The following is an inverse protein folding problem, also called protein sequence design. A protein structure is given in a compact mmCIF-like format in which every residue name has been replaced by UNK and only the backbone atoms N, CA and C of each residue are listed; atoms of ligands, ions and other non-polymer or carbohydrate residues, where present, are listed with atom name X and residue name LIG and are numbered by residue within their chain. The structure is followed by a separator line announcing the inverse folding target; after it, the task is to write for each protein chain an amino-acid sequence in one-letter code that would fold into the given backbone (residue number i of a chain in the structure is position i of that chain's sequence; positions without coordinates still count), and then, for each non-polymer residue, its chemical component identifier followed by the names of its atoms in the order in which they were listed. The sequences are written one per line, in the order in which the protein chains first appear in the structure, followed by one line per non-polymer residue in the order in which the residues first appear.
data_IF_239938079256
#
_entry.id   IF_239938079256
#
_cell.length_a   1.000
_cell.length_b   1.000
_cell.length_c   1.000
_cell.angle_alpha   90.00
_cell.angle_beta   90.00
_cell.angle_gamma   90.00
#
_symmetry.space_group_name_H-M   'P 1'
#
loop_
_entity.id
_entity.type
_entity.pdbx_description
1 polymer ?
#
# COMPACT_ATOMS: atom_id res chain seq x y z
N UNK A 1 24.46 52.82 -4.93
CA UNK A 1 25.48 53.03 -4.10
C UNK A 1 26.59 51.74 -3.76
N UNK A 2 27.39 51.90 -4.52
CA UNK A 2 29.07 51.69 -4.34
C UNK A 2 29.60 51.64 -3.47
N UNK A 3 30.29 50.65 -2.86
CA UNK A 3 31.64 50.69 -2.68
C UNK A 3 32.29 49.27 -2.76
N UNK A 4 33.19 48.64 -3.44
CA UNK A 4 34.15 48.99 -3.82
C UNK A 4 35.39 48.01 -2.60
N UNK A 5 36.18 47.66 -3.06
CA UNK A 5 37.33 47.40 -2.83
C UNK A 5 38.35 46.54 -1.58
N UNK A 6 39.11 45.38 -1.98
CA UNK A 6 40.86 45.63 -2.17
C UNK A 6 41.31 43.92 -1.88
N UNK A 7 42.02 44.48 -3.49
CA UNK A 7 42.66 43.34 -3.54
C UNK A 7 44.41 43.47 -3.00
N UNK A 8 44.58 42.57 -2.11
CA UNK A 8 46.64 41.83 -2.12
C UNK A 8 46.86 41.29 -2.24
N UNK A 9 47.61 41.40 -3.28
CA UNK A 9 48.75 39.89 -3.60
C UNK A 9 49.94 40.08 -3.01
N UNK A 10 50.60 39.22 -2.11
CA UNK A 10 51.33 38.80 -1.54
C UNK A 10 52.64 37.70 -2.40
N UNK A 11 53.36 37.75 -3.50
CA UNK A 11 54.19 36.96 -4.01
C UNK A 11 55.29 36.59 -3.13
N UNK A 12 55.46 35.77 -2.58
CA UNK A 12 57.20 35.53 -2.17
C UNK A 12 57.41 33.85 -2.39
N UNK A 13 58.43 33.68 -3.11
CA UNK A 13 59.37 32.78 -3.90
C UNK A 13 60.20 32.75 -2.62
N UNK A 14 60.54 31.33 -2.43
CA UNK A 14 61.58 31.11 -1.77
C UNK A 14 62.59 29.59 -2.49
N UNK A 15 63.13 29.69 -3.09
CA UNK A 15 64.23 28.78 -3.72
C UNK A 15 64.67 27.70 -2.67
N UNK A 16 64.36 26.46 -2.89
CA UNK A 16 65.43 25.37 -3.45
C UNK A 16 65.75 24.72 -1.56
N UNK A 17 65.46 23.29 -2.22
CA UNK A 17 66.22 22.05 -1.58
C UNK A 17 65.91 20.70 -2.30
N UNK A 18 66.61 20.28 -3.40
CA UNK A 18 66.43 18.69 -3.43
C UNK A 18 66.90 17.82 -2.58
N UNK A 19 66.21 17.13 -2.16
CA UNK A 19 66.31 15.80 -1.73
C UNK A 19 65.39 14.53 -2.30
N UNK A 20 65.79 13.42 -2.54
CA UNK A 20 65.73 12.15 -3.06
C UNK A 20 64.29 11.85 -2.43
N UNK A 21 63.42 11.50 -3.73
CA UNK A 21 62.03 10.67 -3.53
C UNK A 21 62.55 9.04 -3.30
N UNK A 22 62.45 8.89 -2.14
CA UNK A 22 61.93 7.40 -1.68
C UNK A 22 60.61 7.13 -2.26
N UNK A 23 60.47 6.81 -3.27
CA UNK A 23 59.09 5.89 -3.41
C UNK A 23 58.66 5.06 -2.42
N UNK A 24 58.08 5.43 -1.21
CA UNK A 24 57.27 4.35 -0.39
C UNK A 24 55.83 4.10 -1.36
N UNK A 25 56.46 2.63 -2.25
CA UNK A 25 55.23 2.33 -2.77
C UNK A 25 54.54 1.48 -1.62
N UNK A 26 53.61 1.98 -0.60
CA UNK A 26 52.69 1.13 0.00
C UNK A 26 51.41 0.62 -1.01
N UNK A 27 52.70 -0.77 -1.22
CA UNK A 27 51.53 -1.95 -1.84
C UNK A 27 50.93 -2.35 -0.52
N UNK A 28 49.47 -2.00 -1.15
CA UNK A 28 48.37 -2.88 -0.70
C UNK A 28 49.07 -4.30 -0.39
N UNK A 29 49.66 -4.71 1.11
CA UNK A 29 49.47 -5.93 1.52
C UNK A 29 48.87 -6.58 0.86
N UNK A 30 48.45 -7.37 0.03
CA UNK A 30 47.81 -8.44 0.08
C UNK A 30 48.17 -9.78 0.94
N UNK A 31 46.56 -9.72 1.54
CA UNK A 31 46.84 -10.90 3.01
C UNK A 31 47.30 -12.10 2.41
N UNK A 32 48.55 -12.07 2.72
CA UNK A 32 49.76 -13.68 2.27
C UNK A 32 48.33 -14.60 2.67
N UNK A 33 48.15 -15.78 1.81
CA UNK A 33 47.23 -16.78 1.60
C UNK A 33 48.14 -17.91 3.15
N UNK A 34 46.87 -17.63 4.24
CA UNK A 34 48.10 -18.12 5.32
C UNK A 34 47.25 -19.59 5.01
N UNK A 35 48.58 -20.70 4.71
CA UNK A 35 48.37 -21.83 4.86
C UNK A 35 48.23 -22.40 5.67
N UNK A 36 47.28 -23.17 6.32
CA UNK A 36 47.38 -23.92 7.35
C UNK A 36 47.46 -25.56 7.12
N UNK A 37 48.47 -26.14 7.73
CA UNK A 37 48.88 -27.38 7.60
C UNK A 37 48.62 -27.78 9.17
N UNK A 38 47.88 -28.81 9.41
CA UNK A 38 47.12 -29.72 10.34
C UNK A 38 47.97 -31.08 10.30
N UNK A 39 48.14 -31.59 11.71
CA UNK A 39 48.47 -33.31 11.40
C UNK A 39 47.63 -34.10 11.45
N UNK A 40 47.44 -35.43 10.89
CA UNK A 40 46.46 -36.69 10.88
C UNK A 40 45.73 -36.66 11.89
N UNK A 41 46.13 -36.77 13.41
CA UNK A 41 45.32 -36.79 14.34
C UNK A 41 44.41 -35.39 15.04
N UNK A 42 44.62 -34.26 14.42
CA UNK A 42 44.16 -33.33 14.45
C UNK A 42 43.08 -33.01 13.36
N UNK A 43 43.32 -33.82 11.76
CA UNK A 43 42.55 -33.73 11.02
C UNK A 43 41.41 -34.83 11.70
N UNK A 44 41.46 -36.29 11.94
CA UNK A 44 40.51 -37.30 12.77
C UNK A 44 40.08 -36.72 13.85
N UNK A 45 40.83 -36.31 14.83
CA UNK A 45 40.27 -35.51 16.14
C UNK A 45 38.76 -34.76 15.78
N UNK A 46 39.57 -33.41 15.22
CA UNK A 46 38.38 -32.35 13.95
C UNK A 46 36.85 -32.94 13.85
N UNK A 47 37.06 -34.07 13.06
CA UNK A 47 36.25 -34.39 12.13
C UNK A 47 36.62 -33.45 10.78
N UNK A 48 37.54 -32.96 10.42
CA UNK A 48 37.21 -32.10 9.35
C UNK A 48 36.89 -33.13 8.14
N UNK A 49 36.03 -32.47 7.38
CA UNK A 49 35.21 -32.76 6.40
C UNK A 49 35.36 -31.79 5.24
N UNK A 50 36.18 -32.25 4.31
CA UNK A 50 35.87 -31.16 2.29
C UNK A 50 34.98 -31.73 1.63
N UNK A 51 34.24 -30.51 0.84
CA UNK A 51 32.94 -31.29 -0.05
C UNK A 51 33.36 -29.83 -1.14
N UNK A 52 32.81 -30.20 -2.21
CA UNK A 52 32.81 -29.45 -3.06
C UNK A 52 31.33 -28.40 -2.83
N UNK A 53 31.45 -27.33 -3.06
CA UNK A 53 30.07 -26.41 -2.80
C UNK A 53 28.90 -26.88 -3.83
N UNK A 54 27.98 -26.63 -3.58
CA UNK A 54 26.83 -27.47 -3.99
C UNK A 54 25.37 -26.52 -4.11
N UNK A 55 24.46 -26.31 -5.22
CA UNK A 55 23.61 -25.59 -5.25
C UNK A 55 22.60 -26.14 -4.25
N UNK A 56 21.76 -24.86 -3.68
CA UNK A 56 20.08 -25.68 -2.95
C UNK A 56 19.77 -24.40 -2.84
N UNK A 57 18.05 -24.53 -3.08
CA UNK A 57 17.23 -24.44 -3.04
C UNK A 57 17.36 -22.69 -1.67
N UNK A 58 17.40 -22.15 -1.65
CA UNK A 58 17.38 -21.13 -0.56
C UNK A 58 16.18 -20.32 -0.69
N UNK A 59 15.78 -19.68 0.04
CA UNK A 59 14.36 -19.13 0.20
C UNK A 59 14.73 -17.59 0.61
N UNK A 60 14.81 -16.13 0.53
CA UNK A 60 14.96 -15.13 1.05
C UNK A 60 13.78 -14.53 1.70
N UNK A 61 13.83 -14.84 3.21
CA UNK A 61 12.15 -14.24 3.85
C UNK A 61 13.19 -12.53 3.78
N UNK A 62 11.91 -11.95 3.71
CA UNK A 62 11.58 -10.04 3.92
C UNK A 62 10.49 -9.79 5.17
N UNK A 63 11.33 -8.98 6.00
CA UNK A 63 10.19 -8.63 6.44
C UNK A 63 9.55 -7.03 6.30
N UNK A 64 8.61 -7.43 6.23
CA UNK A 64 7.97 -5.66 5.30
C UNK A 64 6.85 -5.28 6.63
N UNK A 65 6.05 -4.31 7.29
CA UNK A 65 5.26 -3.33 7.24
C UNK A 65 4.18 -3.02 6.44
N UNK A 66 2.87 -3.38 7.45
CA UNK A 66 1.72 -2.47 6.64
C UNK A 66 0.76 -1.77 7.05
N UNK A 67 -0.59 -1.54 6.74
CA UNK A 67 -1.62 -0.96 7.40
C UNK A 67 -2.84 -1.67 7.19
N UNK A 68 -3.91 -1.94 7.82
CA UNK A 68 -4.92 -2.66 7.67
C UNK A 68 -6.13 -1.89 6.70
N UNK A 69 -6.50 -1.98 5.75
CA UNK A 69 -6.92 -0.94 4.77
C UNK A 69 -8.25 -1.80 4.87
N UNK A 70 -9.71 -0.73 3.89
CA UNK A 70 -10.43 -1.32 3.56
C UNK A 70 -10.83 -0.93 2.10
N UNK A 71 -11.51 -1.86 1.05
CA UNK A 71 -11.34 -1.65 0.09
C UNK A 71 -12.57 -0.40 -0.52
N UNK A 72 -12.05 0.63 -1.40
CA UNK A 72 -12.86 1.56 -1.54
C UNK A 72 -14.41 1.63 -1.62
N UNK A 73 -15.11 0.47 -2.44
CA UNK A 73 -16.29 0.08 -2.29
C UNK A 73 -17.35 -0.55 -0.78
N UNK A 74 -16.05 -0.39 0.14
CA UNK A 74 -16.43 -1.03 1.59
C UNK A 74 -16.32 0.64 2.72
N UNK A 75 -15.92 1.47 1.88
CA UNK A 75 -16.08 2.72 2.80
C UNK A 75 -16.66 4.02 1.84
N UNK A 76 -17.84 4.22 2.73
CA UNK A 76 -18.97 5.04 1.96
C UNK A 76 -18.58 6.59 2.64
N UNK A 77 -18.26 7.67 1.84
CA UNK A 77 -18.96 9.40 2.71
C UNK A 77 -20.06 9.56 2.00
N UNK A 78 -20.59 9.58 3.24
CA UNK A 78 -22.13 10.44 3.17
C UNK A 78 -22.13 12.18 3.02
N UNK A 79 -22.53 12.61 2.10
CA UNK A 79 -22.91 13.99 1.63
C UNK A 79 -24.23 13.89 1.22
N UNK A 80 -24.72 15.31 1.26
CA UNK A 80 -26.12 15.88 1.12
C UNK A 80 -25.92 16.70 -0.51
N UNK A 81 -26.60 16.24 -1.47
CA UNK A 81 -26.81 16.67 -2.77
C UNK A 81 -27.07 18.66 -2.98
N UNK A 82 -28.04 19.10 -1.93
CA UNK A 82 -28.28 20.36 -2.03
C UNK A 82 -27.97 20.37 -0.15
N UNK A 83 -27.75 21.76 0.25
CA UNK A 83 -26.94 21.90 1.27
C UNK A 83 -28.34 21.97 2.46
N UNK A 84 -27.89 22.53 3.46
CA UNK A 84 -28.96 22.89 4.82
C UNK A 84 -28.16 22.32 6.07
N UNK A 85 -28.88 23.12 7.24
CA UNK A 85 -29.07 22.82 8.42
C UNK A 85 -29.03 21.12 8.60
N UNK A 86 -28.05 20.93 9.31
CA UNK A 86 -28.31 19.12 10.69
C UNK A 86 -29.31 19.65 11.45
N UNK A 87 -30.00 19.18 11.73
CA UNK A 87 -31.32 19.27 12.37
C UNK A 87 -31.22 17.92 13.56
N UNK A 88 -31.03 16.85 12.81
CA UNK A 88 -30.39 15.96 14.05
C UNK A 88 -30.28 14.49 13.79
N UNK A 89 -28.95 14.03 14.35
CA UNK A 89 -28.48 12.99 14.52
C UNK A 89 -27.77 12.51 15.34
N UNK A 90 -28.13 10.74 15.57
CA UNK A 90 -27.85 10.01 16.66
C UNK A 90 -26.32 9.47 16.47
N UNK A 91 -25.65 9.79 15.30
CA UNK A 91 -24.57 8.81 15.50
C UNK A 91 -23.60 9.12 15.99
N UNK A 92 -23.29 8.50 16.88
CA UNK A 92 -21.58 8.65 17.24
C UNK A 92 -20.37 7.42 16.27
N UNK A 93 -19.23 7.85 16.18
CA UNK A 93 -17.92 6.97 15.56
C UNK A 93 -18.27 5.06 16.31
N UNK A 94 -18.11 4.43 15.78
CA UNK A 94 -17.92 3.07 16.60
C UNK A 94 -19.81 2.40 16.69
N UNK A 95 -20.50 3.27 16.28
CA UNK A 95 -22.06 2.71 16.40
C UNK A 95 -22.24 1.95 14.80
N UNK A 96 -22.95 0.91 15.07
CA UNK A 96 -23.25 -0.05 14.06
C UNK A 96 -24.49 1.06 13.07
N UNK A 97 -24.56 0.64 12.03
CA UNK A 97 -25.62 0.91 11.22
C UNK A 97 -26.32 0.71 10.47
N UNK A 98 -27.69 0.15 9.84
CA UNK A 98 -28.08 -0.93 8.82
C UNK A 98 -28.23 -0.19 7.25
N UNK A 99 -28.14 -0.59 6.43
CA UNK A 99 -28.97 -0.28 5.07
C UNK A 99 -30.09 0.36 5.23
N UNK A 100 -30.26 1.60 4.71
CA UNK A 100 -31.45 2.12 4.81
C UNK A 100 -32.72 3.09 5.80
N UNK A 101 -31.42 2.66 7.00
CA UNK A 101 -31.31 3.41 8.16
C UNK A 101 -31.39 4.92 8.07
N UNK A 102 -32.63 5.48 8.95
CA UNK A 102 -32.41 6.95 8.87
C UNK A 102 -31.13 7.23 10.13
N UNK A 103 -30.01 8.13 9.75
CA UNK A 103 -29.01 8.16 10.00
C UNK A 103 -28.64 9.60 10.35
N UNK A 104 -29.19 10.87 9.75
CA UNK A 104 -29.54 12.30 9.98
C UNK A 104 -30.91 12.78 9.37
N UNK A 105 -31.10 13.49 9.81
CA UNK A 105 -32.14 14.89 9.38
C UNK A 105 -32.14 16.03 9.35
N UNK A 106 -31.69 16.44 8.10
CA UNK A 106 -31.35 17.84 7.06
C UNK A 106 -32.76 18.68 7.52
N UNK A 107 -32.59 20.16 7.60
CA UNK A 107 -33.90 20.90 6.84
C UNK A 107 -33.06 22.12 6.29
N UNK A 108 -33.76 22.50 5.52
CA UNK A 108 -33.69 24.57 4.77
C UNK A 108 -34.90 24.47 3.82
N UNK A 109 -35.08 25.55 3.58
CA UNK A 109 -35.70 26.26 3.15
C UNK A 109 -36.02 25.84 1.66
N UNK A 110 -34.60 25.51 0.98
CA UNK A 110 -34.64 25.44 -0.35
C UNK A 110 -35.31 23.68 -0.92
N UNK A 111 -35.42 22.65 0.11
CA UNK A 111 -36.44 22.01 0.39
C UNK A 111 -38.22 22.36 -0.13
N UNK A 112 -38.30 23.27 0.86
CA UNK A 112 -39.75 23.53 0.48
C UNK A 112 -39.84 24.38 -1.11
N UNK A 113 -39.09 25.24 -1.64
CA UNK A 113 -39.05 25.79 -2.33
C UNK A 113 -38.95 24.89 -3.74
N UNK A 114 -38.35 23.37 -3.86
CA UNK A 114 -37.77 22.61 -4.82
C UNK A 114 -39.30 21.82 -5.45
N UNK A 115 -40.19 21.42 -3.34
CA UNK A 115 -41.44 20.80 -3.82
C UNK A 115 -42.44 21.50 -4.60
N UNK A 116 -42.17 22.62 -4.09
CA UNK A 116 -43.35 23.70 -4.60
C UNK A 116 -43.05 24.31 -6.33
N UNK A 117 -41.80 24.08 -6.62
CA UNK A 117 -41.75 23.93 -7.81
C UNK A 117 -42.37 23.26 -8.87
N UNK A 118 -41.67 22.21 -8.01
CA UNK A 118 -42.44 20.70 -9.16
C UNK A 118 -43.81 20.54 -8.62
N UNK A 119 -44.38 21.01 -7.67
CA UNK A 119 -46.01 20.89 -7.77
C UNK A 119 -46.60 21.72 -8.60
N UNK A 120 -45.81 22.81 -8.61
CA UNK A 120 -46.66 23.63 -9.71
C UNK A 120 -46.32 23.70 -11.22
N UNK A 121 -45.33 23.02 -11.33
CA UNK A 121 -44.84 22.43 -13.28
C UNK A 121 -45.94 21.28 -13.28
N UNK A 122 -46.17 20.32 -12.30
CA UNK A 122 -47.17 19.29 -12.57
C UNK A 122 -48.50 19.98 -12.85
N UNK A 123 -49.00 21.00 -11.50
CA UNK A 123 -50.30 21.38 -12.33
C UNK A 123 -50.25 22.27 -13.37
N UNK A 124 -49.61 22.92 -14.04
CA UNK A 124 -49.29 23.55 -15.09
C UNK A 124 -49.38 22.13 -16.73
N UNK A 125 -47.95 21.32 -16.16
CA UNK A 125 -48.46 20.15 -17.42
C UNK A 125 -49.93 19.40 -17.73
N UNK A 126 -50.53 19.43 -16.35
CA UNK A 126 -51.93 18.78 -16.55
C UNK A 126 -52.71 19.51 -17.43
N UNK A 127 -53.02 20.83 -16.74
CA UNK A 127 -53.71 21.57 -17.88
C UNK A 127 -52.74 21.74 -19.53
N UNK A 128 -51.60 21.85 -19.73
CA UNK A 128 -50.54 21.98 -21.41
C UNK A 128 -51.12 20.65 -22.35
N UNK A 129 -51.22 19.43 -21.31
CA UNK A 129 -51.63 18.14 -21.98
C UNK A 129 -53.19 18.26 -22.81
N UNK A 130 -54.12 18.52 -21.64
CA UNK A 130 -55.69 18.94 -22.07
C UNK A 130 -55.58 19.52 -23.16
N UNK A 131 -55.13 20.86 -23.03
CA UNK A 131 -54.70 21.91 -24.27
C UNK A 131 -54.01 21.32 -25.26
N UNK A 132 -53.28 20.84 -25.51
CA UNK A 132 -52.54 19.98 -26.51
C UNK A 132 -53.85 18.73 -27.11
N UNK A 133 -54.10 17.74 -26.04
CA UNK A 133 -55.11 16.79 -27.12
C UNK A 133 -56.21 17.88 -27.38
N UNK A 134 -56.71 19.25 -27.00
CA UNK A 134 -57.43 19.83 -27.75
C UNK A 134 -57.25 20.11 -29.60
N UNK A 135 -56.12 20.88 -28.94
CA UNK A 135 -55.83 21.31 -30.17
C UNK A 135 -55.71 20.32 -31.48
N UNK A 136 -54.54 19.12 -31.14
CA UNK A 136 -55.11 18.07 -31.76
C UNK A 136 -55.85 17.44 -32.30
N UNK A 137 -57.33 17.40 -31.58
CA UNK A 137 -58.51 17.12 -32.16
C UNK A 137 -59.25 18.31 -33.30
N UNK A 138 -58.79 19.44 -33.04
CA UNK A 138 -59.55 20.21 -33.69
C UNK A 138 -58.27 20.67 -34.88
N UNK A 139 -57.16 20.33 -35.38
CA UNK A 139 -56.34 20.33 -36.01
C UNK A 139 -56.68 19.12 -37.16
N UNK A 140 -56.83 17.93 -36.61
CA UNK A 140 -57.20 17.06 -37.58
C UNK A 140 -58.45 17.78 -38.26
N UNK A 141 -59.55 17.96 -37.45
CA UNK A 141 -60.57 18.29 -38.12
C UNK A 141 -60.95 19.38 -39.04
N UNK A 142 -59.81 20.25 -39.08
CA UNK A 142 -59.33 21.43 -39.88
C UNK A 142 -59.86 22.43 -39.01
N UNK A 143 -60.52 22.52 -37.64
CA UNK A 143 -60.89 23.57 -37.22
C UNK A 143 -59.97 24.61 -36.23
N UNK A 144 -58.27 24.00 -36.41
CA UNK A 144 -57.33 24.96 -35.42
C UNK A 144 -56.45 24.98 -37.38
N UNK A 145 -55.41 26.22 -36.88
CA UNK A 145 -54.31 25.79 -37.23
C UNK A 145 -52.98 25.13 -36.70
N UNK A 146 -52.22 24.40 -37.79
CA UNK A 146 -50.69 24.46 -37.51
C UNK A 146 -49.71 24.80 -36.54
N UNK A 147 -50.30 26.35 -36.95
CA UNK A 147 -49.09 26.77 -35.94
C UNK A 147 -49.92 26.96 -34.32
N UNK A 148 -50.87 26.64 -34.04
CA UNK A 148 -51.70 26.69 -32.75
C UNK A 148 -51.20 25.30 -31.98
N UNK A 149 -51.67 24.20 -33.23
CA UNK A 149 -51.50 23.04 -32.51
C UNK A 149 -49.96 22.43 -32.24
N UNK A 150 -49.20 23.40 -33.16
CA UNK A 150 -47.50 22.72 -32.72
C UNK A 150 -47.14 23.69 -31.68
N UNK A 151 -47.42 24.61 -30.95
CA UNK A 151 -47.48 25.65 -29.91
C UNK A 151 -47.91 24.85 -28.70
N UNK A 152 -48.98 24.48 -28.86
CA UNK A 152 -49.26 23.93 -28.01
C UNK A 152 -48.38 22.41 -27.55
N UNK A 153 -47.79 21.58 -28.41
CA UNK A 153 -47.50 20.99 -28.37
C UNK A 153 -45.81 21.05 -27.90
N UNK A 154 -45.51 22.38 -28.22
CA UNK A 154 -44.19 22.67 -27.91
C UNK A 154 -44.01 23.03 -25.94
N UNK A 155 -45.42 23.37 -26.03
CA UNK A 155 -45.21 23.93 -24.45
C UNK A 155 -45.40 22.79 -23.65
N UNK A 156 -46.39 22.08 -24.14
CA UNK A 156 -46.53 20.45 -23.26
C UNK A 156 -45.60 19.66 -23.08
N UNK A 157 -44.58 19.54 -24.32
CA UNK A 157 -43.00 18.90 -23.68
C UNK A 157 -42.32 19.60 -23.79
N UNK A 158 -41.99 20.64 -23.28
CA UNK A 158 -41.50 21.79 -22.53
C UNK A 158 -41.30 21.29 -20.73
N UNK A 159 -42.84 21.36 -20.71
CA UNK A 159 -43.27 21.29 -19.11
C UNK A 159 -43.25 20.05 -18.74
N UNK A 160 -43.34 18.76 -19.61
CA UNK A 160 -43.35 17.98 -19.48
C UNK A 160 -41.37 17.16 -19.01
N UNK A 161 -40.47 17.69 -19.67
CA UNK A 161 -39.38 17.78 -19.49
C UNK A 161 -39.26 18.55 -17.63
N UNK A 162 -39.52 19.44 -17.43
CA UNK A 162 -39.62 20.28 -17.08
C UNK A 162 -39.64 19.03 -15.22
N UNK A 163 -41.25 19.03 -15.46
CA UNK A 163 -41.74 17.99 -14.19
C UNK A 163 -40.81 16.68 -13.99
N UNK A 164 -40.32 16.13 -15.26
CA UNK A 164 -39.15 14.99 -14.99
C UNK A 164 -38.33 15.57 -14.21
N UNK A 165 -37.28 16.55 -15.23
CA UNK A 165 -36.21 17.18 -14.49
C UNK A 165 -35.69 17.41 -12.42
N UNK A 166 -37.36 18.21 -12.33
CA UNK A 166 -37.48 18.27 -10.91
C UNK A 166 -38.08 17.22 -10.19
N UNK A 167 -38.36 16.11 -10.94
CA UNK A 167 -38.77 14.65 -10.10
C UNK A 167 -37.43 14.18 -9.79
N UNK A 168 -36.18 13.98 -10.74
CA UNK A 168 -35.05 13.18 -10.59
C UNK A 168 -34.20 14.32 -9.47
N UNK A 169 -34.54 16.04 -9.20
CA UNK A 169 -34.20 16.27 -8.53
C UNK A 169 -34.71 16.40 -7.15
N UNK A 170 -35.89 16.00 -6.93
CA UNK A 170 -36.58 15.16 -5.53
C UNK A 170 -35.89 14.21 -5.43
N UNK A 171 -36.12 12.92 -5.95
CA UNK A 171 -34.79 11.46 -5.42
C UNK A 171 -33.88 11.57 -5.07
N UNK A 172 -32.75 12.58 -5.88
CA UNK A 172 -31.53 13.07 -5.17
C UNK A 172 -31.71 13.17 -3.63
N UNK A 173 -32.73 14.15 -3.16
CA UNK A 173 -32.84 14.29 -1.72
C UNK A 173 -33.72 13.30 -1.24
N UNK A 174 -33.86 12.15 -1.93
CA UNK A 174 -34.58 11.19 -1.14
C UNK A 174 -36.41 11.19 -0.69
N UNK A 175 -37.13 12.54 -1.51
CA UNK A 175 -38.72 12.73 -1.67
C UNK A 175 -39.22 11.93 -3.27
N UNK A 176 -40.24 11.07 -2.60
CA UNK A 176 -40.67 10.53 -3.82
C UNK A 176 -42.00 11.54 -4.96
N UNK A 177 -41.41 11.61 -5.65
CA UNK A 177 -42.64 12.40 -6.88
C UNK A 177 -44.04 12.20 -6.95
N UNK A 178 -43.88 11.10 -6.91
CA UNK A 178 -45.01 9.89 -6.94
C UNK A 178 -46.48 10.36 -5.77
N UNK A 179 -46.09 10.24 -4.72
CA UNK A 179 -46.37 10.88 -3.55
C UNK A 179 -46.69 12.12 -3.02
N UNK A 180 -45.87 12.95 -3.46
CA UNK A 180 -45.40 14.48 -3.08
C UNK A 180 -46.94 15.13 -3.64
N UNK A 181 -47.44 15.98 -2.85
CA UNK A 181 -48.47 16.53 -2.66
C UNK A 181 -48.66 18.20 -1.55
N UNK A 182 -49.42 18.70 -2.20
CA UNK A 182 -49.11 19.91 -1.47
C UNK A 182 -49.94 20.00 0.41
N UNK A 183 -50.02 19.22 0.91
CA UNK A 183 -50.53 18.46 2.27
C UNK A 183 -49.84 18.18 2.90
N UNK A 184 -48.22 17.44 2.31
CA UNK A 184 -47.06 16.60 2.62
C UNK A 184 -45.87 17.28 2.28
N UNK A 185 -45.51 19.09 1.87
CA UNK A 185 -44.59 19.44 1.87
C UNK A 185 -43.83 19.65 2.96
N UNK A 186 -42.24 19.49 3.42
CA UNK A 186 -41.79 19.15 4.48
C UNK A 186 -40.22 20.23 4.09
N UNK A 187 -40.03 20.71 5.35
CA UNK A 187 -38.47 21.71 5.13
C UNK A 187 -37.39 20.50 5.33
N UNK A 188 -37.71 19.02 5.69
CA UNK A 188 -36.85 18.65 6.37
C UNK A 188 -36.90 17.49 5.85
N UNK A 189 -35.34 16.86 5.21
CA UNK A 189 -35.57 15.81 5.10
C UNK A 189 -34.50 14.78 5.38
N UNK A 190 -34.45 13.31 4.71
CA UNK A 190 -33.73 12.37 5.73
C UNK A 190 -32.53 12.18 5.22
N UNK A 191 -31.66 11.38 5.68
CA UNK A 191 -30.06 10.60 5.01
C UNK A 191 -29.90 9.34 5.82
N UNK A 192 -30.37 8.07 4.57
CA UNK A 192 -29.99 7.12 5.02
C UNK A 192 -29.00 6.50 4.57
N UNK A 193 -28.01 5.41 5.55
CA UNK A 193 -27.27 4.53 5.23
C UNK A 193 -27.30 3.80 4.32
N UNK A 194 -26.31 3.84 2.54
CA UNK A 194 -26.24 3.13 1.58
C UNK A 194 -26.03 1.80 2.30
N UNK A 195 -25.12 1.63 3.25
CA UNK A 195 -24.66 0.13 3.55
C UNK A 195 -24.94 -0.31 4.99
N UNK A 196 -24.95 -1.64 4.97
CA UNK A 196 -24.58 -1.74 6.87
C UNK A 196 -23.34 -1.40 7.02
N UNK A 197 -22.82 -1.39 8.07
CA UNK A 197 -21.64 -1.06 8.53
C UNK A 197 -21.53 -0.24 9.35
N UNK A 198 -20.21 0.50 10.30
CA UNK A 198 -19.89 1.11 11.24
C UNK A 198 -19.72 2.48 11.01
N UNK A 199 -20.02 3.32 11.92
CA UNK A 199 -19.75 4.83 11.79
C UNK A 199 -18.41 5.10 11.89
N UNK A 200 -17.54 5.45 10.94
CA UNK A 200 -15.78 5.72 11.25
C UNK A 200 -15.48 7.24 12.05
N UNK A 201 -16.09 8.38 11.05
CA UNK A 201 -16.00 9.58 11.59
C UNK A 201 -17.74 10.18 11.10
N UNK A 202 -17.82 11.50 11.93
CA UNK A 202 -18.70 12.26 12.45
C UNK A 202 -18.19 13.44 12.09
N UNK A 203 -18.30 14.50 10.79
CA UNK A 203 -17.53 15.70 10.57
C UNK A 203 -18.60 16.82 10.58
N UNK A 204 -19.67 16.67 11.42
CA UNK A 204 -21.14 17.53 11.59
C UNK A 204 -21.53 17.29 12.50
N UNK A 205 -22.11 18.62 12.97
CA UNK A 205 -22.61 19.19 14.90
C UNK A 205 -24.17 19.54 14.21
N UNK A 206 -25.24 18.99 15.15
CA UNK A 206 -26.11 19.45 15.12
C UNK A 206 -26.45 21.42 15.01
N UNK A 207 -26.90 21.92 14.15
CA UNK A 207 -27.54 23.13 13.70
C UNK A 207 -26.24 24.03 12.75
N UNK A 208 -25.18 23.06 12.38
CA UNK A 208 -24.12 23.55 11.25
C UNK A 208 -24.34 23.29 9.98
N UNK A 209 -24.92 24.10 9.43
CA UNK A 209 -24.81 24.36 7.84
C UNK A 209 -23.61 23.89 7.43
N UNK A 210 -23.95 22.84 6.08
CA UNK A 210 -23.35 22.10 5.43
C UNK A 210 -23.45 22.32 4.03
N UNK A 211 -22.27 22.61 2.99
CA UNK A 211 -22.64 22.51 1.79
C UNK A 211 -22.60 21.28 1.12
N UNK A 212 -23.15 20.93 -0.81
CA UNK A 212 -23.28 19.86 -1.19
C UNK A 212 -21.91 19.38 -1.13
N UNK A 213 -20.71 19.99 -1.25
CA UNK A 213 -19.72 19.17 -1.31
C UNK A 213 -18.89 18.70 0.16
N UNK A 214 -19.63 18.61 1.27
CA UNK A 214 -19.06 18.36 2.55
C UNK A 214 -19.43 17.03 2.88
N UNK A 215 -18.72 16.44 3.55
CA UNK A 215 -18.66 15.17 4.03
C UNK A 215 -19.32 15.49 5.39
N UNK A 216 -20.20 14.54 5.54
CA UNK A 216 -20.90 14.33 6.90
C UNK A 216 -20.43 13.32 7.81
N UNK A 217 -20.96 12.13 7.44
CA UNK A 217 -20.29 11.10 8.32
C UNK A 217 -19.57 10.10 6.92
N UNK A 218 -18.56 9.30 7.74
CA UNK A 218 -17.57 8.09 6.92
C UNK A 218 -18.35 7.00 7.73
N UNK A 219 -18.90 6.29 6.79
CA UNK A 219 -19.11 4.62 7.07
C UNK A 219 -18.55 4.10 6.42
N UNK A 220 -17.48 2.82 7.19
CA UNK A 220 -16.53 1.62 7.21
C UNK A 220 -17.63 -0.07 7.11
N UNK A 221 -18.02 -0.59 5.85
CA UNK A 221 -18.30 -2.32 6.10
C UNK A 221 -16.54 -2.99 6.57
N UNK A 222 -16.28 -2.90 7.82
CA UNK A 222 -15.32 -4.22 7.70
C UNK A 222 -15.12 -6.03 7.18
N UNK A 223 -16.37 -6.04 6.84
CA UNK A 223 -16.52 -7.21 6.68
C UNK A 223 -15.24 -8.04 5.19
N UNK A 224 -14.95 -6.99 4.90
CA UNK A 224 -13.41 -7.44 3.97
C UNK A 224 -12.55 -6.37 4.05
N UNK A 225 -11.80 -6.61 4.82
CA UNK A 225 -10.14 -5.88 4.70
C UNK A 225 -9.07 -6.74 4.64
N UNK A 226 -8.23 -5.25 3.85
CA UNK A 226 -7.13 -6.05 3.11
C UNK A 226 -5.78 -5.50 4.28
N UNK A 227 -4.49 -6.73 4.04
CA UNK A 227 -3.29 -5.90 4.41
C UNK A 227 -2.89 -5.21 3.82
N UNK A 228 -2.32 -3.94 3.43
CA UNK A 228 -2.08 -3.34 2.65
C UNK A 228 0.03 -3.15 2.81
N UNK A 229 0.47 -4.21 2.77
CA UNK A 229 2.40 -3.89 2.69
C UNK A 229 2.83 -3.02 1.94
N UNK A 230 3.62 -2.25 2.62
CA UNK A 230 4.47 -1.48 2.15
C UNK A 230 6.04 -2.42 1.69
N UNK A 231 6.53 -2.62 0.29
CA UNK A 231 7.66 -3.16 -0.27
C UNK A 231 8.63 -2.58 -0.79
N UNK A 232 9.69 -2.58 0.30
CA UNK A 232 11.35 -1.85 -1.11
C UNK A 232 10.90 -2.13 -2.61
N UNK A 233 11.55 -1.53 -3.39
CA UNK A 233 11.59 -1.87 -4.99
C UNK A 233 12.63 -3.10 -5.31
N UNK A 234 13.85 -3.10 -4.47
CA UNK A 234 14.38 -4.27 -4.14
C UNK A 234 14.42 -5.53 -4.27
N UNK A 235 13.07 -5.24 -3.44
CA UNK A 235 12.52 -6.74 -2.97
C UNK A 235 10.93 -7.26 -4.09
N UNK A 236 10.47 -6.35 -4.27
CA UNK A 236 8.89 -6.34 -5.17
C UNK A 236 9.59 -7.71 -6.44
N UNK A 237 10.42 -7.75 -6.56
CA UNK A 237 10.77 -8.83 -8.10
C UNK A 237 10.77 -10.00 -7.73
N UNK A 238 10.73 -10.43 -6.30
CA UNK A 238 10.57 -11.46 -5.20
C UNK A 238 9.24 -11.89 -5.16
N UNK A 239 8.43 -11.21 -5.72
CA UNK A 239 6.86 -11.41 -4.86
C UNK A 239 6.22 -12.02 -6.35
N UNK A 240 4.96 -12.64 -6.15
CA UNK A 240 4.22 -13.22 -6.70
C UNK A 240 2.55 -12.67 -6.41
N UNK A 241 1.56 -12.82 -7.23
CA UNK A 241 0.21 -12.55 -6.68
C UNK A 241 -0.46 -14.33 -6.47
N UNK A 242 -0.77 -14.63 -5.12
CA UNK A 242 -1.22 -15.96 -4.84
C UNK A 242 0.07 -16.41 -3.62
N UNK A 243 0.79 -15.94 -3.22
CA UNK A 243 1.73 -15.87 -2.39
C UNK A 243 1.59 -15.91 -1.14
N UNK A 244 2.19 -16.99 -0.43
CA UNK A 244 1.48 -16.49 1.24
C UNK A 244 2.42 -16.03 1.88
N UNK A 245 1.45 -15.60 3.09
CA UNK A 245 2.40 -14.65 4.49
C UNK A 245 1.69 -14.92 5.63
N UNK A 246 2.38 -14.70 6.71
CA UNK A 246 1.85 -14.13 7.49
C UNK A 246 1.90 -13.21 8.34
N UNK A 247 1.06 -12.27 8.43
CA UNK A 247 1.13 -11.00 9.40
C UNK A 247 0.55 -11.20 10.81
N UNK A 248 1.39 -10.40 11.29
CA UNK A 248 0.95 -10.16 13.34
C UNK A 248 1.38 -8.57 13.36
N UNK A 249 0.30 -8.01 14.51
CA UNK A 249 0.30 -7.01 15.36
C UNK A 249 1.79 -6.80 16.13
N UNK A 250 2.41 -5.91 16.38
CA UNK A 250 2.94 -5.56 17.57
C UNK A 250 2.73 -6.47 18.71
N UNK A 251 1.70 -6.26 18.96
CA UNK A 251 0.91 -6.20 20.56
C UNK A 251 0.66 -7.54 20.63
N UNK A 252 0.56 -8.78 20.00
CA UNK A 252 0.35 -10.18 19.69
C UNK A 252 1.46 -10.86 18.59
N UNK A 253 2.69 -10.52 18.44
CA UNK A 253 3.89 -11.11 17.18
C UNK A 253 3.47 -12.94 17.19
N UNK A 254 2.98 -13.35 18.43
CA UNK A 254 2.09 -15.12 18.25
C UNK A 254 1.48 -14.83 17.61
N UNK A 255 0.29 -13.90 17.53
CA UNK A 255 -1.02 -14.57 16.70
C UNK A 255 -0.76 -14.13 15.11
N UNK A 256 -0.08 -15.36 14.70
CA UNK A 256 0.26 -14.83 13.24
C UNK A 256 -1.18 -15.55 12.49
N UNK A 257 -1.54 -13.83 11.65
CA UNK A 257 -2.67 -13.99 10.54
C UNK A 257 -2.32 -14.61 9.18
N UNK A 258 -2.40 -15.77 8.40
CA UNK A 258 -1.96 -16.25 7.33
C UNK A 258 -2.83 -15.46 6.12
N UNK A 259 -2.21 -14.68 4.97
CA UNK A 259 -2.47 -13.90 4.48
C UNK A 259 -2.29 -14.35 2.95
N UNK A 260 -3.06 -13.96 1.69
CA UNK A 260 -1.88 -14.07 0.49
C UNK A 260 -2.34 -12.64 -0.19
N UNK A 261 -1.32 -12.38 -1.11
CA UNK A 261 -0.96 -11.60 -2.02
C UNK A 261 -2.05 -11.79 -3.15
N UNK A 262 -2.90 -10.81 -3.50
CA UNK A 262 -3.79 -10.39 -4.06
C UNK A 262 -3.20 -9.53 -5.36
N UNK A 263 -2.65 -8.25 -5.03
CA UNK A 263 -2.38 -7.62 -5.95
C UNK A 263 -0.99 -6.43 -5.48
N UNK A 264 0.01 -6.76 -6.54
CA UNK A 264 1.25 -5.49 -6.33
C UNK A 264 1.08 -4.63 -7.05
N UNK A 265 1.08 -3.02 -6.65
CA UNK A 265 0.87 -1.93 -7.62
C UNK A 265 2.10 -1.98 -8.32
N UNK A 266 1.92 -1.48 -9.48
CA UNK A 266 2.81 -1.56 -10.58
C UNK A 266 3.21 -0.07 -10.62
N UNK A 267 3.12 1.16 -9.37
CA UNK A 267 3.39 2.08 -9.40
C UNK A 267 4.54 1.90 -8.22
N UNK A 268 5.78 2.67 -8.14
CA UNK A 268 6.64 3.19 -6.55
C UNK A 268 6.34 4.42 -6.06
N UNK A 269 5.95 4.64 -5.04
CA UNK A 269 6.31 5.87 -4.57
C UNK A 269 7.59 6.52 -4.10
N UNK A 270 7.53 7.58 -5.07
CA UNK A 270 8.95 8.47 -4.92
C UNK A 270 9.34 8.86 -3.82
N UNK A 271 8.63 9.12 -2.69
CA UNK A 271 9.03 9.51 -1.64
C UNK A 271 9.63 8.04 -0.57
N UNK A 272 8.65 7.04 -0.85
CA UNK A 272 9.42 5.86 0.35
C UNK A 272 10.02 4.90 -0.47
N UNK A 273 10.26 5.04 -2.00
CA UNK A 273 10.83 4.26 -3.19
C UNK A 273 10.33 2.73 -2.34
N UNK A 274 8.94 2.48 -2.30
CA UNK A 274 8.51 1.46 -1.74
C UNK A 274 7.08 1.41 -2.87
N UNK A 275 6.59 -0.03 -3.22
CA UNK A 275 5.82 -0.18 -3.83
C UNK A 275 4.25 -0.65 -2.60
N UNK A 276 3.31 -0.88 -3.02
CA UNK A 276 1.94 -1.21 -2.23
C UNK A 276 2.04 -2.65 -2.59
N UNK A 277 1.57 -3.71 -1.79
CA UNK A 277 1.38 -4.89 -1.88
C UNK A 277 -0.02 -5.12 -0.93
N UNK A 278 -1.06 -5.52 -1.83
CA UNK A 278 -2.26 -5.85 -1.30
C UNK A 278 -2.42 -7.54 -0.83
N UNK A 279 -3.02 -7.45 -0.05
CA UNK A 279 -2.90 -9.21 0.60
C UNK A 279 -4.40 -9.12 1.33
N UNK A 280 -5.04 -10.34 1.30
CA UNK A 280 -6.05 -10.84 1.91
C UNK A 280 -5.91 -11.95 2.96
N UNK A 281 -6.28 -11.27 4.15
CA UNK A 281 -6.69 -12.30 4.92
C UNK A 281 -7.52 -13.53 4.88
N UNK A 282 -6.88 -14.60 5.01
CA UNK A 282 -7.71 -16.04 4.74
C UNK A 282 -8.78 -16.82 5.58
N UNK A 283 -8.71 -15.48 6.73
CA UNK A 283 -9.89 -15.64 7.78
C UNK A 283 -10.24 -14.22 8.16
N UNK A 284 -11.22 -14.15 8.36
CA UNK A 284 -11.53 -13.00 8.47
C UNK A 284 -11.22 -12.95 10.73
N UNK A 285 -10.74 -11.65 11.17
CA UNK A 285 -10.76 -11.60 12.87
C UNK A 285 -11.61 -10.32 12.68
N UNK A 286 -12.54 -10.10 13.80
CA UNK A 286 -12.97 -9.45 14.32
C UNK A 286 -12.40 -8.30 15.25
N UNK A 287 -11.07 -8.76 15.54
CA UNK A 287 -10.14 -7.91 16.64
C UNK A 287 -9.29 -7.16 15.79
N UNK A 288 -9.02 -7.46 14.38
CA UNK A 288 -8.20 -6.55 13.24
C UNK A 288 -8.99 -5.55 12.77
N UNK A 289 -8.93 -4.21 12.83
CA UNK A 289 -9.41 -2.77 12.47
C UNK A 289 -8.71 -1.90 11.75
N UNK A 290 -9.44 -1.62 10.59
CA UNK A 290 -8.97 -0.55 9.52
C UNK A 290 -8.07 0.59 10.40
N UNK A 291 -7.07 0.82 9.67
CA UNK A 291 -5.70 1.68 10.61
C UNK A 291 -4.72 1.08 11.34
N UNK A 292 -4.77 -0.64 11.57
CA UNK A 292 -3.70 -0.91 12.65
C UNK A 292 -2.73 -1.23 11.89
N UNK A 293 -1.63 -1.19 12.55
CA UNK A 293 -0.33 -1.53 11.63
C UNK A 293 0.26 -3.01 11.89
N UNK A 294 0.63 -3.49 11.09
CA UNK A 294 0.85 -5.33 10.92
C UNK A 294 2.48 -5.48 10.36
N UNK A 295 3.13 -5.90 11.12
CA UNK A 295 4.13 -6.43 10.31
C UNK A 295 3.99 -7.87 9.39
N UNK A 296 4.87 -7.98 8.30
CA UNK A 296 4.58 -9.61 7.84
C UNK A 296 5.90 -9.67 7.43
N UNK A 297 5.87 -11.12 7.34
CA UNK A 297 7.32 -12.32 6.96
C UNK A 297 6.71 -12.61 6.24
N UNK A 298 7.41 -12.45 4.11
CA UNK A 298 7.20 -12.96 3.19
C UNK A 298 8.48 -14.14 2.87
N UNK A 299 8.14 -15.42 2.63
CA UNK A 299 9.02 -15.83 1.96
C UNK A 299 9.29 -15.64 0.09
N UNK A 300 10.34 -15.13 -0.38
CA UNK A 300 10.76 -14.76 -1.34
C UNK A 300 10.95 -15.86 -2.33
N UNK A 301 10.87 -16.02 -3.70
CA UNK A 301 10.76 -17.13 -4.19
C UNK A 301 12.06 -17.79 -4.11
N UNK A 302 12.25 -19.19 -3.81
CA UNK A 302 13.44 -20.15 -4.10
C UNK A 302 14.00 -19.96 -5.16
N UNK A 303 15.67 -19.89 -4.87
CA UNK A 303 16.46 -20.12 -5.96
C UNK A 303 17.49 -21.12 -5.67
N UNK A 304 17.59 -21.38 -6.88
CA UNK A 304 19.34 -22.45 -6.42
C UNK A 304 20.52 -21.41 -6.82
N UNK A 305 21.20 -21.78 -5.49
CA UNK A 305 22.10 -20.51 -5.32
C UNK A 305 23.20 -21.50 -4.69
N UNK A 306 24.20 -21.68 -5.47
CA UNK A 306 25.87 -21.89 -4.70
C UNK A 306 25.85 -21.72 -3.46
N UNK A 307 26.14 -23.02 -2.47
CA UNK A 307 26.09 -22.54 -1.08
C UNK A 307 26.81 -23.76 -0.17
N UNK A 308 27.15 -23.31 1.03
CA UNK A 308 27.87 -24.32 1.68
C UNK A 308 27.04 -24.57 2.66
N UNK A 309 27.78 -25.69 3.59
CA UNK A 309 27.30 -25.22 5.30
C UNK A 309 27.42 -24.08 5.84
N UNK A 310 26.68 -23.90 6.66
CA UNK A 310 26.76 -22.21 7.77
C UNK A 310 28.05 -22.74 8.64
N UNK A 311 28.04 -24.41 9.13
CA UNK A 311 29.93 -24.57 10.02
C UNK A 311 30.66 -24.92 8.61
N UNK A 312 31.26 -24.16 7.85
CA UNK A 312 32.27 -24.18 7.10
C UNK A 312 32.79 -22.48 6.75
N UNK A 313 31.71 -21.97 7.26
CA UNK A 313 31.73 -20.19 7.13
C UNK A 313 32.33 -20.04 8.36
N UNK A 314 33.41 -19.33 8.51
CA UNK A 314 33.94 -18.84 10.32
C UNK A 314 34.20 -16.79 9.70
N UNK A 315 34.04 -16.62 10.96
CA UNK A 315 33.81 -14.99 11.47
C UNK A 315 35.00 -14.62 12.03
N UNK A 316 36.22 -13.83 11.59
CA UNK A 316 37.02 -13.57 11.89
C UNK A 316 37.65 -11.57 11.47
N UNK A 317 37.45 -11.22 12.44
CA UNK A 317 37.73 -9.19 12.14
C UNK A 317 36.70 -8.70 11.44
N UNK A 318 35.23 -9.03 11.43
CA UNK A 318 34.11 -8.82 11.45
C UNK A 318 34.20 -9.02 9.69
N UNK A 319 35.27 -10.33 9.20
CA UNK A 319 35.10 -10.75 8.16
C UNK A 319 34.54 -12.42 7.93
N UNK A 320 33.93 -12.77 6.87
CA UNK A 320 33.74 -14.17 6.77
C UNK A 320 34.97 -14.69 5.95
N UNK A 321 35.05 -15.89 6.18
CA UNK A 321 35.87 -16.86 5.34
C UNK A 321 36.09 -18.33 5.65
N UNK A 322 36.28 -19.08 4.44
CA UNK A 322 36.58 -20.40 4.52
C UNK A 322 37.96 -21.10 4.19
N UNK A 323 38.06 -22.11 4.42
CA UNK A 323 39.10 -22.99 4.53
C UNK A 323 39.08 -24.00 3.10
N UNK A 324 39.51 -23.46 2.02
CA UNK A 324 39.94 -24.35 0.82
C UNK A 324 41.16 -25.21 1.28
N UNK A 325 40.96 -26.50 0.90
CA UNK A 325 41.65 -27.71 0.35
C UNK A 325 42.69 -27.63 -0.05
N UNK A 326 44.27 -27.34 0.18
CA UNK A 326 45.32 -27.28 -1.10
C UNK A 326 45.34 -29.25 -1.21
N UNK A 327 45.61 -29.43 -0.02
CA UNK A 327 46.18 -31.19 -0.23
C UNK A 327 45.96 -32.27 1.11
N UNK A 328 45.80 -32.94 1.34
CA UNK A 328 45.33 -33.84 2.39
C UNK A 328 45.64 -32.96 3.95
N UNK A 329 46.27 -32.21 3.69
CA UNK A 329 46.64 -31.73 5.38
C UNK A 329 46.74 -30.15 5.15
N UNK A 330 46.78 -29.43 4.21
CA UNK A 330 46.98 -28.14 3.92
C UNK A 330 45.95 -27.48 3.31
N UNK A 331 45.53 -26.52 4.50
CA UNK A 331 44.36 -25.73 3.79
C UNK A 331 44.57 -24.39 3.58
N UNK A 332 43.93 -23.40 2.74
CA UNK A 332 44.20 -21.98 2.52
C UNK A 332 42.82 -21.03 3.08
N UNK A 333 43.38 -20.34 4.06
CA UNK A 333 42.31 -19.56 4.41
C UNK A 333 41.76 -18.29 3.33
N UNK A 334 40.43 -18.77 2.88
CA UNK A 334 40.36 -17.43 1.39
C UNK A 334 39.29 -16.71 1.93
N UNK A 335 38.89 -15.35 1.84
CA UNK A 335 37.83 -14.49 2.20
C UNK A 335 36.20 -15.08 1.41
N UNK A 336 35.15 -14.70 1.75
CA UNK A 336 34.46 -15.34 1.36
C UNK A 336 33.23 -14.03 1.38
N UNK A 337 32.22 -14.20 0.66
CA UNK A 337 31.48 -13.32 0.17
C UNK A 337 29.90 -13.80 0.98
N UNK A 338 29.55 -13.76 2.03
CA UNK A 338 27.95 -14.44 2.16
C UNK A 338 26.69 -13.78 1.83
N UNK A 339 25.67 -14.46 1.43
CA UNK A 339 24.69 -14.35 1.41
C UNK A 339 23.11 -14.40 2.34
N UNK A 340 22.53 -14.91 1.31
CA UNK A 340 20.88 -15.54 2.34
C UNK A 340 21.37 -16.70 3.06
N UNK A 341 20.99 -17.09 4.33
CA UNK A 341 20.99 -18.29 5.00
C UNK A 341 19.69 -18.71 6.04
N UNK A 342 19.86 -20.57 5.44
CA UNK A 342 18.45 -21.08 5.29
C UNK A 342 19.02 -22.37 5.20
N UNK A 343 18.25 -23.52 6.58
CA UNK A 343 18.41 -24.40 7.02
C UNK A 343 19.32 -25.06 7.11
N UNK A 344 20.47 -23.84 7.66
CA UNK A 344 22.16 -24.41 7.95
C UNK A 344 22.46 -24.76 6.63
N UNK A 345 22.40 -23.93 5.58
CA UNK A 345 23.30 -23.51 4.22
C UNK A 345 23.16 -22.25 4.38
N UNK A 346 24.56 -21.66 3.84
CA UNK A 346 24.69 -20.18 3.27
C UNK A 346 25.08 -20.15 1.85
N UNK A 347 24.22 -18.94 1.55
CA UNK A 347 24.98 -18.95 -0.02
C UNK A 347 26.58 -18.40 -0.31
N UNK A 348 26.98 -18.19 -1.28
CA UNK A 348 28.74 -17.70 -1.65
C UNK A 348 28.34 -16.92 -2.43
N UNK A 349 28.36 -15.62 -2.39
CA UNK A 349 27.86 -14.40 -3.43
C UNK A 349 29.17 -14.72 -4.28
N UNK A 350 30.42 -15.03 -4.31
CA UNK A 350 31.62 -14.78 -4.67
C UNK A 350 32.23 -16.33 -5.15
N UNK A 351 30.87 -17.52 -5.52
CA UNK A 351 31.60 -18.66 -5.76
C UNK A 351 32.07 -18.97 -6.52
N UNK A 352 32.43 -17.97 -8.04
CA UNK A 352 33.32 -18.13 -8.83
C UNK A 352 34.43 -18.45 -8.90
N UNK A 353 34.76 -18.31 -7.20
CA UNK A 353 36.45 -17.77 -6.93
C UNK A 353 36.62 -19.37 -6.29
N UNK A 354 35.62 -19.51 -6.12
CA UNK A 354 35.60 -21.41 -5.63
C UNK A 354 35.04 -22.75 -6.33
N UNK A 355 35.34 -22.54 -7.94
CA UNK A 355 34.53 -23.68 -9.06
C UNK A 355 35.35 -24.34 -8.43
N UNK A 356 35.46 -25.53 -8.34
CA UNK A 356 36.31 -26.78 -8.32
C UNK A 356 36.94 -26.95 -7.24
N UNK A 357 36.86 -25.98 -6.37
CA UNK A 357 37.64 -26.25 -5.28
C UNK A 357 37.19 -27.16 -4.05
N UNK A 358 37.55 -28.26 -3.37
CA UNK A 358 37.63 -28.16 -1.97
C UNK A 358 37.28 -27.65 -0.76
N UNK A 359 36.19 -27.20 -0.03
CA UNK A 359 36.06 -26.56 0.87
C UNK A 359 35.76 -27.66 2.68
N UNK A 360 36.33 -27.19 3.18
CA UNK A 360 36.31 -27.73 4.81
C UNK A 360 34.64 -27.22 4.78
N UNK A 361 33.95 -28.38 5.24
CA UNK A 361 32.40 -28.04 5.33
C UNK A 361 32.03 -28.66 7.16
N UNK A 362 32.96 -29.12 7.52
CA UNK A 362 33.09 -29.43 9.02
C UNK A 362 34.50 -29.10 9.77
N UNK A 363 34.69 -28.54 10.78
CA UNK A 363 35.65 -28.44 11.52
C UNK A 363 36.48 -27.52 11.16
N UNK A 364 35.92 -26.22 10.09
CA UNK A 364 36.39 -24.87 9.51
C UNK A 364 36.85 -24.04 11.28
N UNK A 365 35.85 -24.40 12.48
CA UNK A 365 36.61 -23.08 13.42
C UNK A 365 37.97 -23.98 14.00
N UNK A 366 38.17 -25.02 14.04
CA UNK A 366 39.35 -25.77 14.59
C UNK A 366 40.21 -25.09 13.31
N UNK A 367 40.58 -25.52 12.42
CA UNK A 367 41.63 -24.84 11.14
C UNK A 367 41.30 -22.87 11.49
N UNK A 368 40.54 -22.40 11.93
CA UNK A 368 40.70 -21.21 12.08
C UNK A 368 41.56 -20.55 13.54
N UNK A 369 41.70 -21.76 14.66
CA UNK A 369 42.03 -21.47 15.52
C UNK A 369 43.69 -21.81 15.65
N UNK A 370 44.14 -23.01 14.74
CA UNK A 370 44.97 -23.40 14.53
C UNK A 370 46.33 -22.63 13.58
N UNK A 371 45.42 -21.69 13.11
CA UNK A 371 45.51 -20.30 12.16
C UNK A 371 46.20 -19.18 12.90
N UNK A 372 45.73 -19.20 14.13
CA UNK A 372 45.65 -18.15 15.31
C UNK A 372 46.81 -18.39 15.74
N UNK A 373 46.59 -19.78 16.59
CA UNK A 373 48.18 -19.91 17.12
C UNK A 373 49.68 -20.09 16.73
N UNK A 374 49.38 -20.45 15.43
CA UNK A 374 51.12 -20.40 14.85
C UNK A 374 51.29 -19.16 14.39
N UNK A 375 50.31 -18.24 14.64
CA UNK A 375 50.69 -16.70 14.39
C UNK A 375 51.52 -15.29 15.46
N UNK A 376 51.83 -16.70 16.92
CA UNK A 376 51.67 -15.82 18.25
C UNK A 376 53.45 -17.01 18.35
N UNK A 377 54.08 -17.48 17.37
CA UNK A 377 55.26 -18.47 18.38
C UNK A 377 56.33 -17.44 16.62
#
# INVERSE_FOLDING_TARGET
MKSNILIIAATLLFIGCNSKKDENNAAEKTISEKEVVITKEQLKNAAITSELMSEKELSATINVNGVIDVPPQNLVSISMPLGGYLKNTKLLPGMFVKKNEVIAVMEDQQYIQLQQEYLTAKSKLFFAEKEYERQRDLNEEKASSDKVYQMADAEYKSLKITVNALGEKLKLIHINPATLSEKNISKSVNIYSPIDGFVSKVNVNIGKYVNPADILFELINPDDIHLNLKVFEKDINGLFIGQKLYAYTNSQPNNKHACEIILISKDISSDEHSAEVHCHFEKYDKTLLPGMYMNATVELKSASLPSLPSDAIVSFEGKDYVFVKKNELTYSMEKVETGISENGFTQIVNSKDFEGKEIATKGAYTLLMVSKNKSEE
#
